data_IF_233356729288
#
_entry.id   IF_233356729288
#
_cell.length_a   1.000
_cell.length_b   1.000
_cell.length_c   1.000
_cell.angle_alpha   90.00
_cell.angle_beta   90.00
_cell.angle_gamma   90.00
#
_symmetry.space_group_name_H-M   'P 1'
#
loop_
_entity.id
_entity.type
_entity.pdbx_description
1 polymer ?
#
# COMPACT_ATOMS: atom_id res chain seq x y z
N UNK A 1 -3.57 -15.81 10.51
CA UNK A 1 -4.46 -13.94 10.96
C UNK A 1 -3.71 -13.05 9.46
N UNK A 2 -5.11 -12.42 8.94
CA UNK A 2 -4.75 -12.11 7.70
C UNK A 2 -3.74 -10.96 7.93
N UNK A 3 -3.06 -10.52 6.46
CA UNK A 3 -2.06 -9.43 7.00
C UNK A 3 -2.87 -7.86 5.47
N UNK A 4 -3.24 -6.99 5.71
CA UNK A 4 -3.21 -6.04 4.81
C UNK A 4 -2.19 -5.15 4.76
N UNK A 5 -1.83 -4.72 3.35
CA UNK A 5 -0.41 -4.11 3.39
C UNK A 5 -1.01 -2.80 2.50
N UNK A 6 -0.72 -1.32 2.89
CA UNK A 6 -0.85 0.10 2.42
C UNK A 6 0.07 0.46 2.13
N UNK A 7 0.24 0.85 0.53
CA UNK A 7 1.60 1.26 -0.20
C UNK A 7 1.28 2.66 -0.79
N UNK A 8 1.96 3.71 -0.33
CA UNK A 8 1.97 5.15 -0.86
C UNK A 8 3.12 4.33 -1.84
N UNK A 9 3.01 4.86 -3.20
CA UNK A 9 3.90 4.73 -4.65
C UNK A 9 4.78 5.54 -4.17
N UNK A 10 6.27 5.20 -4.67
CA UNK A 10 6.92 5.48 -4.48
C UNK A 10 7.18 7.04 -5.96
N UNK A 11 8.63 7.65 -5.19
CA UNK A 11 8.63 8.81 -5.93
C UNK A 11 8.01 9.45 -7.40
N UNK A 12 7.65 10.12 -7.83
CA UNK A 12 7.67 10.59 -9.10
C UNK A 12 7.93 11.71 -9.30
N UNK A 13 8.15 11.81 -11.21
CA UNK A 13 8.06 13.20 -11.51
C UNK A 13 6.89 13.91 -11.84
N UNK A 14 7.36 15.60 -11.99
CA UNK A 14 6.30 16.60 -11.60
C UNK A 14 5.49 16.82 -13.65
N UNK A 15 6.75 17.11 -13.99
CA UNK A 15 6.10 17.36 -14.98
C UNK A 15 5.31 16.98 -16.42
N UNK A 16 3.90 16.48 -16.01
CA UNK A 16 3.44 15.55 -16.61
C UNK A 16 1.65 15.76 -15.58
N UNK A 17 1.08 15.62 -16.73
CA UNK A 17 -0.25 15.04 -16.11
C UNK A 17 -0.31 14.31 -15.03
N UNK A 18 -1.38 15.03 -13.86
CA UNK A 18 -1.04 13.85 -12.70
C UNK A 18 -1.49 12.79 -12.70
N UNK A 19 -2.25 11.82 -13.63
CA UNK A 19 -2.19 10.52 -13.69
C UNK A 19 -0.84 9.65 -14.38
N UNK A 20 -0.22 10.57 -15.10
CA UNK A 20 0.39 9.92 -15.86
C UNK A 20 2.00 10.38 -15.74
N UNK A 21 2.10 10.82 -14.63
CA UNK A 21 3.47 10.92 -13.97
C UNK A 21 4.02 10.11 -13.61
N UNK A 22 5.22 9.85 -14.20
CA UNK A 22 6.12 8.42 -14.02
C UNK A 22 6.84 8.03 -13.16
N UNK A 23 7.40 7.24 -12.35
CA UNK A 23 8.27 7.40 -11.46
C UNK A 23 9.74 7.99 -12.05
N UNK A 24 10.24 8.50 -10.52
CA UNK A 24 11.46 9.24 -10.94
C UNK A 24 12.95 7.69 -11.43
N UNK A 25 13.95 7.90 -11.59
CA UNK A 25 14.77 7.30 -11.59
C UNK A 25 15.09 6.45 -9.68
N UNK A 26 15.40 7.50 -9.09
CA UNK A 26 15.09 7.24 -7.74
C UNK A 26 13.57 6.60 -6.88
N UNK A 27 12.35 7.03 -7.74
CA UNK A 27 11.37 6.43 -8.00
C UNK A 27 11.56 4.81 -8.03
N UNK A 28 11.84 4.18 -8.69
CA UNK A 28 11.90 3.37 -9.65
C UNK A 28 12.90 2.14 -8.49
N UNK A 29 14.11 2.89 -8.00
CA UNK A 29 15.23 2.29 -6.99
C UNK A 29 14.63 1.66 -5.67
N UNK A 30 13.41 2.85 -5.64
CA UNK A 30 12.86 2.94 -4.14
C UNK A 30 11.84 2.03 -4.43
N UNK A 31 11.01 1.75 -5.37
CA UNK A 31 10.53 0.35 -5.64
C UNK A 31 10.44 -0.80 -5.89
N UNK A 32 11.60 -0.77 -5.81
CA UNK A 32 12.36 -2.22 -6.27
C UNK A 32 12.54 -2.44 -4.46
N UNK A 33 13.65 -1.95 -4.14
CA UNK A 33 13.62 -2.21 -2.61
C UNK A 33 12.31 -2.80 -1.64
N UNK A 34 11.71 -1.49 -2.03
CA UNK A 34 10.67 -1.40 -1.40
C UNK A 34 9.96 -3.17 -1.34
N UNK A 35 9.78 -3.65 -2.67
CA UNK A 35 9.50 -4.87 -3.58
C UNK A 35 10.59 -6.09 -2.38
N UNK A 36 11.68 -5.84 -2.06
CA UNK A 36 12.45 -6.77 -1.34
C UNK A 36 12.24 -6.99 -0.54
N UNK A 37 12.31 -5.70 0.39
CA UNK A 37 11.49 -5.68 1.58
C UNK A 37 10.06 -6.70 2.40
N UNK A 38 9.02 -6.27 1.40
CA UNK A 38 7.91 -7.31 1.59
C UNK A 38 7.73 -8.74 1.11
N UNK A 39 9.03 -8.79 0.23
CA UNK A 39 9.39 -10.46 -0.49
C UNK A 39 9.80 -10.66 0.98
N UNK A 40 10.34 -10.38 1.83
CA UNK A 40 11.10 -10.90 2.76
C UNK A 40 9.99 -10.59 4.36
N UNK A 41 9.47 -9.65 4.61
CA UNK A 41 8.95 -9.46 5.82
C UNK A 41 7.39 -9.88 5.59
N UNK A 42 6.79 -9.78 4.67
CA UNK A 42 5.26 -10.57 4.14
C UNK A 42 5.65 -11.74 3.28
N UNK A 43 6.06 -11.86 2.18
CA UNK A 43 5.83 -12.96 1.00
C UNK A 43 5.14 -12.70 0.22
N UNK A 44 4.16 -13.99 -0.43
CA UNK A 44 3.55 -13.63 -2.14
C UNK A 44 2.15 -12.71 -1.04
N UNK A 45 1.44 -12.46 -2.49
CA UNK A 45 0.23 -11.78 -2.06
C UNK A 45 -0.73 -12.69 -2.73
N UNK A 46 -2.31 -12.81 -2.05
CA UNK A 46 -3.47 -13.51 -2.46
C UNK A 46 -3.99 -12.48 -3.25
N UNK A 47 -3.95 -11.65 -3.03
CA UNK A 47 -4.97 -10.13 -3.53
C UNK A 47 -3.86 -8.90 -3.80
N UNK A 48 -3.94 -8.18 -4.69
CA UNK A 48 -3.18 -7.57 -5.00
C UNK A 48 -3.94 -6.38 -6.04
N UNK A 49 -3.92 -5.06 -5.30
CA UNK A 49 -4.74 -3.82 -6.13
C UNK A 49 -3.84 -2.70 -6.14
N UNK A 50 -4.29 -1.83 -7.47
CA UNK A 50 -3.40 -0.78 -7.10
C UNK A 50 -4.47 0.45 -7.55
N UNK A 51 -4.24 1.52 -7.73
CA UNK A 51 -4.39 2.67 -8.23
C UNK A 51 -4.17 2.72 -9.64
N UNK A 52 -4.79 3.20 -10.74
CA UNK A 52 -4.31 3.17 -12.48
C UNK A 52 -3.49 4.33 -12.16
N UNK A 53 -3.02 5.17 -11.79
CA UNK A 53 -2.51 6.19 -12.07
C UNK A 53 -0.99 5.38 -12.33
N UNK A 54 -0.05 6.03 -13.50
CA UNK A 54 1.03 5.77 -13.50
C UNK A 54 2.22 5.51 -12.80
N UNK A 55 2.00 6.33 -11.57
CA UNK A 55 3.22 5.91 -10.36
C UNK A 55 2.87 4.95 -9.55
N UNK A 56 1.94 4.50 -9.19
CA UNK A 56 1.06 3.58 -8.54
C UNK A 56 1.71 2.44 -9.45
N UNK A 57 1.00 2.42 -10.93
CA UNK A 57 1.07 1.06 -11.46
C UNK A 57 2.69 0.54 -11.82
N UNK A 58 3.27 1.75 -11.94
CA UNK A 58 5.14 1.10 -11.87
C UNK A 58 5.69 0.56 -10.60
N UNK A 59 5.05 1.63 -8.64
CA UNK A 59 5.08 0.82 -7.79
C UNK A 59 4.60 -0.02 -7.53
N UNK A 60 3.45 -0.83 -8.23
CA UNK A 60 2.84 -2.22 -8.54
C UNK A 60 3.67 -3.19 -8.94
N UNK A 61 4.05 -3.07 -10.07
CA UNK A 61 4.54 -3.65 -11.07
C UNK A 61 6.09 -3.84 -10.15
N UNK A 62 7.17 -3.12 -9.55
CA UNK A 62 7.73 -3.20 -8.83
C UNK A 62 7.91 -4.04 -7.71
N UNK A 63 6.95 -3.79 -6.87
CA UNK A 63 6.57 -5.03 -5.89
C UNK A 63 5.92 -6.58 -6.19
N UNK A 64 5.06 -6.77 -7.11
CA UNK A 64 4.51 -7.82 -7.49
C UNK A 64 6.00 -8.79 -8.52
N UNK A 65 6.99 -8.00 -8.89
CA UNK A 65 8.08 -8.25 -9.91
C UNK A 65 8.64 -9.71 -8.35
N UNK A 66 8.61 -9.39 -6.92
CA UNK A 66 9.73 -9.94 -6.16
C UNK A 66 8.46 -10.80 -5.04
N UNK A 67 7.33 -10.49 -4.97
CA UNK A 67 6.41 -10.68 -4.08
C UNK A 67 5.46 -12.12 -4.90
N UNK A 68 5.07 -11.55 -5.96
CA UNK A 68 3.92 -12.19 -6.95
C UNK A 68 2.71 -11.97 -6.34
N UNK A 69 1.01 -12.19 -7.08
CA UNK A 69 0.20 -12.45 -6.49
C UNK A 69 -0.58 -13.22 -7.13
N UNK A 70 -1.16 -13.98 -6.23
CA UNK A 70 -2.50 -14.71 -7.03
C UNK A 70 -3.18 -14.10 -8.30
N UNK A 71 -4.22 -13.10 -7.49
CA UNK A 71 -5.01 -12.09 -8.71
C UNK A 71 -4.51 -10.53 -8.19
N UNK A 72 -4.36 -9.85 -9.30
CA UNK A 72 -3.71 -8.73 -8.88
C UNK A 72 -4.98 -7.40 -10.29
N UNK A 73 -5.07 -6.82 -10.26
CA UNK A 73 -6.07 -5.76 -10.79
C UNK A 73 -5.87 -4.02 -10.37
N UNK A 74 -6.46 -3.35 -11.66
CA UNK A 74 -5.84 -1.99 -11.13
C UNK A 74 -7.51 -1.18 -11.08
N UNK A 75 -7.61 -0.57 -9.80
CA UNK A 75 -8.84 0.08 -9.28
C UNK A 75 -8.79 1.40 -9.58
N UNK A 76 -9.52 2.30 -10.17
CA UNK A 76 -9.94 3.65 -10.61
C UNK A 76 -10.57 3.94 -8.94
N UNK A 77 -11.26 3.42 -7.80
CA UNK A 77 -11.79 3.87 -6.94
C UNK A 77 -10.68 4.40 -5.81
N UNK A 78 -9.13 3.82 -6.24
CA UNK A 78 -8.67 4.17 -5.09
C UNK A 78 -7.19 5.43 -5.60
N UNK A 79 -7.25 5.44 -7.06
CA UNK A 79 -6.81 7.10 -7.27
C UNK A 79 -8.53 8.36 -7.18
N UNK A 80 -9.18 8.21 -7.12
CA UNK A 80 -10.08 9.20 -7.01
C UNK A 80 -11.33 8.98 -5.65
N UNK A 81 -10.89 7.80 -4.37
CA UNK A 81 -11.45 7.96 -3.75
C UNK A 81 -10.38 8.09 -2.34
N UNK A 82 -11.49 8.10 -0.79
CA UNK A 82 -10.76 8.30 0.21
C UNK A 82 -10.52 7.07 1.50
N UNK A 83 -10.14 7.21 2.43
CA UNK A 83 -10.14 5.94 3.25
C UNK A 83 -10.98 4.94 3.49
N UNK A 84 -12.12 5.78 3.13
CA UNK A 84 -13.50 4.36 3.22
C UNK A 84 -13.58 3.40 1.70
N UNK A 85 -13.21 4.12 1.03
CA UNK A 85 -13.31 3.48 -0.30
C UNK A 85 -12.12 2.25 -0.16
N UNK A 86 -10.84 2.76 0.49
CA UNK A 86 -9.95 1.59 0.37
C UNK A 86 -9.83 0.84 1.58
N UNK A 87 -11.14 0.52 3.16
CA UNK A 87 -10.92 -0.11 3.60
C UNK A 87 -12.48 -1.18 3.22
N UNK A 88 -13.11 0.03 2.69
CA UNK A 88 -14.13 -0.92 1.94
C UNK A 88 -13.72 -2.26 1.36
N UNK A 89 -12.71 -1.72 0.21
CA UNK A 89 -12.18 -2.72 -0.66
C UNK A 89 -11.59 -3.54 -0.08
N UNK A 90 -10.73 -3.95 0.95
CA UNK A 90 -10.50 -4.37 1.59
C UNK A 90 -11.40 -5.64 2.34
N UNK A 91 -12.19 -5.10 2.48
CA UNK A 91 -13.57 -5.99 3.28
C UNK A 91 -14.20 -6.77 2.39
N UNK A 92 -13.43 -6.86 0.99
CA UNK A 92 -14.26 -8.11 0.10
C UNK A 92 -12.92 -8.76 -0.49
N UNK A 93 -11.80 -8.77 0.54
CA UNK A 93 -10.81 -9.39 0.18
C UNK A 93 -10.58 -10.97 0.20
N UNK A 94 -9.51 -11.71 0.22
CA UNK A 94 -9.72 -13.36 0.36
C UNK A 94 -8.15 -13.44 0.78
N UNK A 95 -7.97 -14.39 1.59
CA UNK A 95 -6.49 -15.35 1.19
C UNK A 95 -5.85 -14.57 3.14
N UNK A 96 -4.60 -14.53 3.08
CA UNK A 96 -4.19 -14.40 3.75
C UNK A 96 -3.13 -12.98 3.89
N UNK A 97 -2.91 -12.40 2.59
CA UNK A 97 -2.32 -11.50 2.72
C UNK A 97 -2.51 -10.62 1.12
N UNK A 98 -2.97 -9.34 1.78
CA UNK A 98 -3.39 -8.54 0.50
C UNK A 98 -2.27 -7.26 0.12
N UNK A 99 -2.62 -7.05 -0.63
CA UNK A 99 -1.63 -5.96 -1.04
C UNK A 99 -2.82 -4.80 -1.58
N UNK A 100 -2.62 -3.21 -1.00
CA UNK A 100 -3.18 -2.13 -1.95
C UNK A 100 -2.00 -0.78 -2.52
N UNK A 101 -1.80 -0.51 -3.23
CA UNK A 101 -1.24 1.10 -3.61
C UNK A 101 -1.80 1.93 -4.18
N UNK A 102 -1.33 3.02 -3.49
CA UNK A 102 -2.19 4.38 -3.50
C UNK A 102 -1.41 5.74 -3.20
N UNK A 103 -1.96 6.21 -2.42
CA UNK A 103 -1.46 7.77 -2.28
C UNK A 103 -1.72 8.30 -1.21
N UNK A 104 -0.94 9.63 -0.84
CA UNK A 104 -1.34 10.65 0.35
C UNK A 104 -2.15 11.07 0.17
N UNK A 105 -3.35 11.89 1.16
CA UNK A 105 -2.97 11.59 2.09
C UNK A 105 -3.92 9.99 2.60
N UNK A 106 -4.94 9.09 1.85
CA UNK A 106 -5.32 8.54 1.94
C UNK A 106 -5.04 7.23 2.28
N UNK A 107 -3.65 6.84 1.98
CA UNK A 107 -2.73 5.33 2.68
C UNK A 107 -2.79 5.42 4.02
N UNK A 108 -1.84 6.86 4.88
CA UNK A 108 -1.52 7.07 5.98
C UNK A 108 -3.20 7.25 6.63
N UNK A 109 -3.94 7.73 6.26
CA UNK A 109 -5.31 7.65 6.76
C UNK A 109 -6.06 6.99 7.41
N UNK A 110 -6.32 5.43 6.09
CA UNK A 110 -6.45 4.17 6.03
C UNK A 110 -6.06 3.79 7.48
N UNK A 111 -4.60 3.92 6.94
CA UNK A 111 -3.70 2.69 8.27
C UNK A 111 -3.88 3.62 9.54
N UNK A 112 -4.51 4.67 9.76
CA UNK A 112 -4.20 5.59 11.13
C UNK A 112 -5.74 5.07 11.53
N UNK A 113 -6.85 4.90 10.73
CA UNK A 113 -8.34 4.31 11.37
C UNK A 113 -7.91 2.69 11.62
N UNK A 114 -7.34 2.54 10.71
CA UNK A 114 -7.46 0.81 11.12
C UNK A 114 -6.77 0.29 12.05
N UNK A 115 -5.44 0.72 12.52
CA UNK A 115 -4.30 0.34 13.70
C UNK A 115 -5.28 0.49 14.76
N UNK A 116 -4.73 -0.59 15.58
CA UNK A 116 -5.08 -0.01 17.32
C UNK A 116 -4.26 1.04 17.96
N UNK A 117 -4.85 1.48 18.81
CA UNK A 117 -4.34 3.20 19.50
C UNK A 117 -2.55 2.93 19.89
N UNK A 118 -1.90 1.78 20.07
CA UNK A 118 -0.62 2.36 20.68
C UNK A 118 0.40 2.26 19.21
N UNK A 119 -0.25 1.77 17.92
CA UNK A 119 0.66 1.66 16.68
C UNK A 119 0.04 2.68 15.85
N UNK A 120 -0.80 3.80 15.95
CA UNK A 120 -1.56 4.54 15.23
C UNK A 120 -0.68 5.59 15.07
N UNK A 121 -0.31 6.07 16.07
CA UNK A 121 0.93 6.98 15.68
C UNK A 121 2.00 7.28 14.70
N UNK A 122 2.12 5.82 14.37
CA UNK A 122 3.32 6.04 13.18
C UNK A 122 2.92 6.55 11.85
N UNK A 123 1.80 6.82 11.66
CA UNK A 123 0.86 7.18 10.65
C UNK A 123 -0.06 8.13 10.86
N UNK A 124 0.12 9.01 12.03
CA UNK A 124 -0.33 10.49 12.27
C UNK A 124 -0.39 11.23 11.46
N UNK A 125 0.91 11.94 10.98
CA UNK A 125 1.56 12.69 10.22
C UNK A 125 1.64 12.44 8.76
N UNK A 126 0.91 11.60 8.19
CA UNK A 126 1.30 10.96 6.97
C UNK A 126 2.74 9.95 7.05
N UNK A 127 2.85 9.59 5.76
CA UNK A 127 3.81 8.79 5.22
C UNK A 127 4.46 9.23 3.78
N UNK A 128 6.25 9.40 4.17
CA UNK A 128 6.97 9.47 2.86
C UNK A 128 6.61 8.31 1.20
N UNK A 129 6.92 8.66 0.33
CA UNK A 129 6.87 7.74 -0.73
C UNK A 129 7.45 6.38 -0.50
N UNK A 130 6.94 5.51 -1.20
CA UNK A 130 7.45 3.98 -0.69
C UNK A 130 7.37 3.48 0.66
N UNK A 131 6.60 3.85 1.42
CA UNK A 131 6.03 2.98 2.59
C UNK A 131 5.12 2.20 2.42
N UNK A 132 5.32 0.99 3.39
CA UNK A 132 4.11 0.06 3.32
C UNK A 132 3.94 0.04 4.95
N UNK A 133 2.44 0.46 4.91
CA UNK A 133 1.86 0.00 6.46
C UNK A 133 1.54 -1.66 6.70
N UNK A 134 1.78 -2.38 7.05
CA UNK A 134 1.44 -4.01 7.17
C UNK A 134 0.62 -3.83 8.44
N UNK A 135 -0.35 -4.19 8.31
CA UNK A 135 -1.66 -4.46 9.62
C UNK A 135 -1.72 -5.67 9.22
N UNK A 136 -2.12 -6.58 10.74
CA UNK A 136 -2.46 -7.48 10.98
C UNK A 136 -3.45 -7.49 11.78
N UNK A 137 -4.83 -8.51 11.48
CA UNK A 137 -5.64 -8.43 12.19
C UNK A 137 -6.60 -9.65 12.87
N UNK A 138 -7.20 -10.27 13.47
CA UNK A 138 -7.82 -11.57 13.25
C UNK A 138 -9.22 -11.46 12.86
N UNK A 139 -9.76 -12.54 12.27
CA UNK A 139 -10.70 -12.85 12.11
C UNK A 139 -11.06 -12.47 10.17
N UNK A 140 -12.35 -12.40 9.90
CA UNK A 140 -12.59 -12.60 8.38
C UNK A 140 -12.14 -10.89 7.80
N UNK A 141 -11.62 -11.03 6.55
CA UNK A 141 -11.48 -9.47 5.98
C UNK A 141 -12.81 -8.54 5.97
N UNK A 142 -14.42 -9.32 5.51
CA UNK A 142 -15.15 -8.73 5.51
C UNK A 142 -15.77 -8.26 7.57
N UNK A 143 -14.89 -8.40 8.61
CA UNK A 143 -14.79 -7.87 9.53
C UNK A 143 -13.98 -6.83 10.14
N UNK A 144 -13.09 -6.41 9.28
CA UNK A 144 -12.11 -5.61 8.80
C UNK A 144 -12.62 -4.13 9.49
N UNK A 145 -12.25 -3.66 11.19
CA UNK A 145 -12.91 -2.63 11.60
C UNK A 145 -11.61 -1.59 11.98
N UNK A 146 -12.27 -0.24 12.54
CA UNK A 146 -11.27 0.75 12.97
C UNK A 146 -10.81 0.08 14.21
N UNK A 147 -9.34 0.32 14.61
CA UNK A 147 -8.60 0.54 16.17
C UNK A 147 -8.18 -1.16 16.20
N UNK A 148 -8.37 -1.94 15.14
CA UNK A 148 -8.27 -3.47 15.12
C UNK A 148 -6.93 -3.92 14.98
N UNK A 149 -6.12 -3.52 14.43
CA UNK A 149 -5.02 -3.84 13.72
C UNK A 149 -3.74 -3.93 14.38
N UNK A 150 -2.94 -4.36 14.38
CA UNK A 150 -1.30 -4.22 14.63
C UNK A 150 -0.50 -3.40 13.11
N UNK A 151 0.17 -2.62 13.82
CA UNK A 151 0.80 -1.70 11.95
C UNK A 151 2.19 -1.80 12.73
N UNK A 152 2.80 -2.37 11.77
CA UNK A 152 4.31 -2.16 11.14
C UNK A 152 4.37 -0.88 10.18
N UNK A 153 5.68 -0.45 10.21
CA UNK A 153 5.93 0.97 8.94
C UNK A 153 7.05 0.58 8.61
N UNK A 154 7.40 0.30 6.96
CA UNK A 154 8.55 0.58 6.36
C UNK A 154 9.04 1.17 5.27
N UNK A 155 9.83 1.89 5.48
CA UNK A 155 9.81 2.98 4.78
C UNK A 155 11.19 2.80 4.05
N UNK A 156 11.05 3.08 3.05
CA UNK A 156 11.90 2.70 1.96
C UNK A 156 12.62 4.39 1.06
N UNK A 157 13.69 4.80 2.04
CA UNK A 157 14.15 5.91 1.53
C UNK A 157 14.56 6.08 0.14
N UNK A 158 14.32 7.41 -0.71
CA UNK A 158 15.25 7.18 -2.08
C UNK A 158 16.62 7.46 -1.98
N UNK A 159 17.54 6.98 -2.83
CA UNK A 159 18.97 6.60 -2.59
C UNK A 159 19.29 7.91 -3.33
N UNK A 160 20.74 8.56 -3.00
CA UNK A 160 21.19 9.88 -3.34
C UNK A 160 21.91 9.66 -4.89
#
# INVERSE_FOLDING_TARGET
MPTLVLVRHAQAAYNYPDRARPLTEAGRDQAARLGATLAREVGAFDVAVSSDAQRARETFAAILARTGADESWYDRSIYDGGEKEIIELACTFTGEACLIVGHEPVISYAGYILARQEDRGAADRGVPTATALVLSFEGAWEDLAPGTCAMRVFYTPPTR
#
